data_IF_498510729315
#
_entry.id   IF_498510729315
#
_cell.length_a   1.000
_cell.length_b   1.000
_cell.length_c   1.000
_cell.angle_alpha   90.00
_cell.angle_beta   90.00
_cell.angle_gamma   90.00
#
_symmetry.space_group_name_H-M   'P 1'
#
loop_
_entity.id
_entity.type
_entity.pdbx_description
1 polymer ?
#
# COMPACT_ATOMS: atom_id res chain seq x y z
N UNK A 1 -40.51 -51.49 52.18
CA UNK A 1 -39.42 -50.33 53.28
C UNK A 1 -38.57 -50.39 52.04
N UNK A 2 -38.27 -48.60 51.90
CA UNK A 2 -37.06 -48.36 50.95
C UNK A 2 -36.40 -47.56 52.30
N UNK A 3 -35.15 -47.71 51.93
CA UNK A 3 -34.26 -46.88 52.68
C UNK A 3 -34.40 -45.11 52.04
N UNK A 4 -34.37 -44.19 52.71
CA UNK A 4 -33.82 -42.79 52.28
C UNK A 4 -32.52 -43.04 51.92
N UNK A 5 -32.09 -42.16 50.87
CA UNK A 5 -30.92 -42.46 50.17
C UNK A 5 -30.40 -40.78 51.10
N UNK A 6 -29.43 -40.83 52.31
CA UNK A 6 -29.40 -39.09 52.56
C UNK A 6 -28.24 -38.45 51.75
N UNK A 7 -28.52 -37.55 51.56
CA UNK A 7 -27.92 -36.59 50.40
C UNK A 7 -27.12 -35.74 51.32
N UNK A 8 -25.75 -35.77 51.69
CA UNK A 8 -25.03 -35.09 52.46
C UNK A 8 -25.11 -33.89 51.14
N UNK A 9 -25.42 -33.04 51.23
CA UNK A 9 -25.74 -31.55 51.07
C UNK A 9 -24.59 -31.01 51.88
N UNK A 10 -23.28 -31.28 51.38
CA UNK A 10 -22.62 -30.30 52.61
C UNK A 10 -22.36 -28.92 51.75
N UNK A 11 -22.45 -27.72 52.78
CA UNK A 11 -22.25 -26.63 52.32
C UNK A 11 -20.88 -26.32 52.12
N UNK A 12 -20.55 -24.76 51.48
CA UNK A 12 -19.39 -24.66 51.11
C UNK A 12 -18.53 -23.70 52.77
N UNK A 13 -17.35 -24.22 52.25
CA UNK A 13 -16.60 -23.79 53.46
C UNK A 13 -16.11 -21.91 53.06
N UNK A 14 -15.98 -21.53 53.97
CA UNK A 14 -15.52 -19.75 54.13
C UNK A 14 -14.21 -19.77 52.91
N UNK A 15 -13.41 -20.90 52.88
CA UNK A 15 -12.08 -21.12 52.68
C UNK A 15 -11.99 -21.63 51.42
N UNK A 16 -13.33 -22.12 50.85
CA UNK A 16 -13.08 -22.69 49.84
C UNK A 16 -13.80 -21.51 48.75
N UNK A 17 -14.92 -20.78 49.29
CA UNK A 17 -15.22 -19.11 48.49
C UNK A 17 -13.90 -17.99 48.54
N UNK A 18 -13.30 -18.39 49.49
CA UNK A 18 -12.10 -17.40 49.15
C UNK A 18 -11.03 -18.06 48.05
N UNK A 19 -10.77 -19.33 48.06
CA UNK A 19 -10.04 -19.65 47.11
C UNK A 19 -10.85 -19.40 45.85
N UNK A 20 -11.76 -20.32 45.46
CA UNK A 20 -12.54 -19.68 44.16
C UNK A 20 -12.70 -18.14 43.47
N UNK A 21 -13.11 -17.46 44.43
CA UNK A 21 -12.80 -15.99 44.37
C UNK A 21 -11.11 -15.43 43.85
N UNK A 22 -10.35 -15.69 44.43
CA UNK A 22 -8.90 -15.65 44.02
C UNK A 22 -8.38 -16.31 42.46
N UNK A 23 -9.34 -17.39 42.45
CA UNK A 23 -8.87 -18.08 41.07
C UNK A 23 -10.41 -17.20 40.12
N UNK A 24 -11.19 -17.50 40.39
CA UNK A 24 -12.11 -16.01 39.38
C UNK A 24 -11.43 -14.76 38.88
N UNK A 25 -10.70 -14.38 39.90
CA UNK A 25 -10.13 -12.91 39.40
C UNK A 25 -8.59 -13.26 38.86
N UNK A 26 -7.78 -13.86 39.30
CA UNK A 26 -6.98 -14.71 38.19
C UNK A 26 -7.42 -15.06 36.71
N UNK A 27 -8.69 -15.66 36.63
CA UNK A 27 -9.12 -15.73 35.38
C UNK A 27 -9.93 -14.76 34.41
N UNK A 28 -10.07 -13.65 35.27
CA UNK A 28 -10.88 -12.74 34.92
C UNK A 28 -9.23 -11.41 34.34
N UNK A 29 -8.51 -11.63 35.57
CA UNK A 29 -7.01 -10.74 34.69
C UNK A 29 -6.47 -11.09 33.03
N UNK A 30 -6.53 -12.47 33.22
CA UNK A 30 -6.19 -12.93 31.95
C UNK A 30 -7.03 -12.71 31.07
N UNK A 31 -8.33 -13.07 31.08
CA UNK A 31 -9.33 -12.62 30.30
C UNK A 31 -9.33 -11.49 29.81
N UNK A 32 -8.86 -10.31 30.47
CA UNK A 32 -8.65 -8.54 29.73
C UNK A 32 -7.65 -8.58 29.91
N UNK A 33 -6.84 -9.13 30.12
CA UNK A 33 -5.46 -8.85 29.07
C UNK A 33 -5.44 -9.36 27.65
N UNK A 34 -6.11 -10.76 27.24
CA UNK A 34 -6.26 -11.30 26.19
C UNK A 34 -7.20 -10.09 25.23
N UNK A 35 -7.79 -9.58 26.11
CA UNK A 35 -8.91 -8.95 25.23
C UNK A 35 -7.89 -7.29 24.48
N UNK A 36 -7.43 -6.62 25.63
CA UNK A 36 -6.49 -5.81 25.24
C UNK A 36 -5.48 -6.03 24.20
N UNK A 37 -4.54 -7.37 24.44
CA UNK A 37 -4.10 -7.83 23.11
C UNK A 37 -4.92 -8.16 21.88
N UNK A 38 -6.26 -8.48 21.84
CA UNK A 38 -7.43 -8.58 20.73
C UNK A 38 -7.39 -7.05 20.26
N UNK A 39 -7.94 -6.06 20.84
CA UNK A 39 -7.94 -4.47 20.33
C UNK A 39 -6.82 -4.05 19.52
N UNK A 40 -5.40 -4.11 19.86
CA UNK A 40 -4.60 -3.85 19.56
C UNK A 40 -4.32 -4.41 18.17
N UNK A 41 -4.20 -5.73 18.17
CA UNK A 41 -4.24 -6.23 17.29
C UNK A 41 -5.33 -6.04 15.93
N UNK A 42 -6.33 -6.28 16.36
CA UNK A 42 -7.50 -5.55 15.54
C UNK A 42 -7.04 -4.16 14.81
N UNK A 43 -6.77 -3.04 15.48
CA UNK A 43 -6.70 -2.03 14.73
C UNK A 43 -5.36 -1.67 13.88
N UNK A 44 -4.36 -2.89 13.99
CA UNK A 44 -3.32 -2.97 13.18
C UNK A 44 -3.30 -3.31 12.11
N UNK A 45 -4.41 -4.57 12.40
CA UNK A 45 -4.38 -5.16 10.79
C UNK A 45 -5.26 -4.58 9.90
N UNK A 46 -6.41 -3.69 10.65
CA UNK A 46 -6.84 -2.60 9.62
C UNK A 46 -6.27 -1.39 9.24
N UNK A 47 -5.24 -1.28 9.97
CA UNK A 47 -4.29 -0.25 9.29
C UNK A 47 -3.35 -0.70 8.31
N UNK A 48 -2.69 -2.12 8.14
CA UNK A 48 -2.07 -3.28 7.46
C UNK A 48 -3.06 -2.91 5.83
N UNK A 49 -4.37 -2.92 6.23
CA UNK A 49 -5.08 -3.55 5.49
C UNK A 49 -5.00 -2.36 4.45
N UNK A 50 -5.43 -1.21 5.15
CA UNK A 50 -5.66 0.23 4.46
C UNK A 50 -4.86 0.30 3.72
N UNK A 51 -3.23 0.37 4.54
CA UNK A 51 -2.03 1.03 3.54
C UNK A 51 -1.82 -0.18 2.35
N UNK A 52 -2.02 -1.40 2.21
CA UNK A 52 -2.05 -2.25 1.33
C UNK A 52 -2.86 -1.91 0.24
N UNK A 53 -4.60 -1.75 0.98
CA UNK A 53 -5.17 -1.69 -0.33
C UNK A 53 -4.74 0.31 -1.36
N UNK A 54 -4.28 1.33 -0.15
CA UNK A 54 -3.83 2.64 -0.78
C UNK A 54 -2.48 1.85 -1.78
N UNK A 55 -1.82 1.63 -1.20
CA UNK A 55 -0.55 1.34 -2.55
C UNK A 55 -0.62 0.35 -3.67
N UNK A 56 -1.85 -0.49 -3.34
CA UNK A 56 -2.61 -1.38 -4.70
C UNK A 56 -3.15 -0.69 -5.32
N UNK A 57 -4.28 0.32 -4.81
CA UNK A 57 -4.92 1.42 -5.54
C UNK A 57 -3.66 2.70 -6.72
N UNK A 58 -2.82 2.71 -5.95
CA UNK A 58 -1.86 3.75 -6.37
C UNK A 58 -0.92 3.09 -7.80
N UNK A 59 -0.47 1.84 -7.58
CA UNK A 59 -0.25 0.76 -8.35
C UNK A 59 -0.77 0.55 -9.43
N UNK A 60 -2.16 0.15 -9.62
CA UNK A 60 -3.14 -0.32 -10.12
C UNK A 60 -3.29 0.78 -11.82
N UNK A 61 -3.39 2.18 -10.75
CA UNK A 61 -3.75 3.36 -11.94
C UNK A 61 -2.50 3.99 -12.83
N UNK A 62 -0.92 3.50 -11.89
CA UNK A 62 0.03 3.96 -12.43
C UNK A 62 0.30 2.62 -13.56
N UNK A 63 -0.01 1.55 -13.13
CA UNK A 63 0.42 1.19 -14.17
C UNK A 63 -0.93 1.17 -15.67
N UNK A 64 -1.60 1.37 -15.54
CA UNK A 64 -2.39 1.53 -16.79
C UNK A 64 -2.14 3.00 -17.31
N UNK A 65 -1.64 3.76 -16.78
CA UNK A 65 -1.54 5.00 -17.13
C UNK A 65 0.14 5.09 -17.73
N UNK A 66 0.83 3.97 -17.78
CA UNK A 66 2.13 3.72 -17.92
C UNK A 66 1.84 2.83 -19.21
N UNK A 67 0.91 2.14 -19.40
CA UNK A 67 1.17 1.04 -20.24
C UNK A 67 0.14 1.78 -21.70
N UNK A 68 0.00 2.86 -21.46
CA UNK A 68 -0.98 3.65 -22.72
C UNK A 68 0.45 4.73 -23.03
N UNK A 69 1.10 4.83 -22.18
CA UNK A 69 2.49 5.74 -23.17
C UNK A 69 3.29 5.17 -24.48
N UNK A 70 3.17 6.59 -25.29
CA UNK A 70 3.64 6.34 -26.88
C UNK A 70 2.29 6.39 -27.34
N UNK A 71 1.51 5.73 -26.86
CA UNK A 71 0.29 5.89 -28.06
C UNK A 71 0.19 7.42 -28.94
N UNK A 72 0.49 6.89 -30.43
CA UNK A 72 0.60 8.02 -31.31
C UNK A 72 -0.04 7.34 -32.74
N UNK A 73 -1.56 7.59 -32.58
CA UNK A 73 -1.82 7.41 -33.85
C UNK A 73 -1.08 8.05 -35.23
N UNK A 74 -1.02 9.09 -34.80
CA UNK A 74 -0.87 10.51 -36.15
C UNK A 74 0.95 9.95 -36.40
N UNK A 75 1.54 8.99 -35.81
CA UNK A 75 2.71 8.49 -36.24
C UNK A 75 3.88 10.82 -35.80
N UNK A 76 2.98 11.80 -34.99
CA UNK A 76 4.02 12.74 -35.07
C UNK A 76 5.17 12.67 -34.26
N UNK A 77 5.85 11.61 -33.42
CA UNK A 77 7.22 11.35 -32.81
C UNK A 77 7.65 11.64 -32.44
N UNK A 78 6.19 12.57 -31.14
CA UNK A 78 6.66 12.71 -30.00
C UNK A 78 7.88 11.63 -28.53
N UNK A 79 8.07 12.81 -27.57
CA UNK A 79 8.85 11.53 -26.84
C UNK A 79 8.11 11.00 -25.64
N UNK A 80 7.56 9.98 -25.40
CA UNK A 80 6.73 8.95 -24.87
C UNK A 80 6.87 9.60 -23.39
N UNK A 81 8.36 8.78 -23.15
CA UNK A 81 8.85 9.04 -21.63
C UNK A 81 9.75 10.41 -21.63
N UNK A 82 9.19 11.42 -20.58
CA UNK A 82 10.55 12.45 -20.59
C UNK A 82 11.47 12.31 -20.10
N UNK A 83 13.08 12.68 -20.77
CA UNK A 83 13.76 13.01 -20.05
C UNK A 83 14.20 13.66 -19.20
N UNK A 84 13.31 14.01 -18.36
CA UNK A 84 13.57 15.31 -16.76
C UNK A 84 12.87 13.62 -16.14
N UNK A 85 12.76 12.31 -16.16
CA UNK A 85 11.92 11.44 -15.25
C UNK A 85 13.46 11.12 -14.59
N UNK A 86 13.18 10.70 -13.07
CA UNK A 86 14.27 10.23 -12.43
C UNK A 86 14.01 8.75 -11.46
N UNK A 87 14.59 8.88 -10.47
CA UNK A 87 14.13 7.68 -9.80
C UNK A 87 13.09 7.71 -8.70
N UNK A 88 12.38 8.85 -8.41
CA UNK A 88 11.34 9.18 -7.74
C UNK A 88 10.32 10.00 -8.45
N UNK A 89 10.60 10.25 -10.00
CA UNK A 89 9.52 10.99 -10.82
C UNK A 89 9.37 10.84 -12.51
N UNK A 90 8.40 10.43 -12.78
CA UNK A 90 8.14 9.56 -13.98
C UNK A 90 6.87 10.50 -14.59
N UNK A 91 7.16 11.00 -15.76
CA UNK A 91 6.25 11.74 -17.18
C UNK A 91 6.60 10.91 -18.13
N UNK A 92 5.03 11.02 -18.32
CA UNK A 92 4.86 9.83 -19.48
C UNK A 92 3.37 10.66 -20.20
N UNK A 93 3.82 10.34 -21.51
CA UNK A 93 2.30 11.19 -22.22
C UNK A 93 2.26 10.04 -23.54
N UNK A 94 0.85 10.28 -24.04
CA UNK A 94 0.34 9.32 -24.77
C UNK A 94 -0.84 10.40 -25.60
N UNK A 95 -0.81 10.44 -26.97
CA UNK A 95 -1.93 10.96 -28.05
C UNK A 95 -3.38 10.40 -27.49
N UNK A 96 -4.23 10.82 -26.63
CA UNK A 96 -5.16 10.56 -26.55
C UNK A 96 -6.49 10.53 -27.04
N UNK A 97 -6.50 11.71 -27.93
CA UNK A 97 -7.70 12.44 -28.85
C UNK A 97 -7.43 12.36 -29.93
N UNK A 98 -6.17 11.91 -30.15
CA UNK A 98 -5.99 11.53 -31.86
C UNK A 98 -5.35 12.68 -32.38
N UNK A 99 -5.35 13.76 -31.66
CA UNK A 99 -4.92 15.23 -32.88
C UNK A 99 -3.81 15.42 -32.87
N UNK A 100 -2.58 14.57 -32.40
CA UNK A 100 -1.31 14.44 -32.88
C UNK A 100 -0.60 16.04 -32.03
N UNK A 101 -1.25 16.30 -31.28
CA UNK A 101 -0.39 17.15 -29.97
C UNK A 101 -0.29 16.53 -28.82
N UNK A 102 0.59 16.81 -27.90
CA UNK A 102 0.54 16.50 -26.50
C UNK A 102 0.15 17.49 -25.43
N UNK A 103 -0.99 17.83 -25.09
CA UNK A 103 -1.40 18.79 -24.36
C UNK A 103 -2.35 18.64 -23.17
N UNK A 104 -2.12 19.18 -21.90
CA UNK A 104 -3.10 18.72 -20.54
C UNK A 104 -2.85 18.11 -20.46
N UNK A 105 -4.21 16.81 -20.12
CA UNK A 105 -4.42 15.66 -19.63
C UNK A 105 -3.29 14.22 -20.38
N UNK A 106 -2.84 14.56 -21.46
CA UNK A 106 -2.07 13.46 -22.34
C UNK A 106 -0.79 13.37 -21.73
N UNK A 107 -0.27 14.20 -20.82
CA UNK A 107 0.82 14.21 -19.69
C UNK A 107 0.56 13.91 -18.90
N UNK A 108 0.81 12.75 -18.06
CA UNK A 108 0.82 12.39 -17.11
C UNK A 108 2.32 12.82 -16.14
N UNK A 109 2.43 13.28 -15.08
CA UNK A 109 3.56 13.42 -13.95
C UNK A 109 2.83 12.69 -12.99
N UNK A 110 3.99 11.52 -12.50
CA UNK A 110 3.93 10.77 -11.07
C UNK A 110 5.46 11.27 -10.41
N UNK A 111 5.55 12.16 -9.34
CA UNK A 111 6.50 12.53 -8.34
C UNK A 111 6.06 12.16 -7.20
N UNK A 112 7.19 11.76 -6.07
CA UNK A 112 7.54 11.24 -5.01
C UNK A 112 7.76 12.93 -4.06
N UNK A 113 6.83 13.13 -3.52
CA UNK A 113 7.31 14.41 -2.37
C UNK A 113 7.26 13.47 -0.79
N UNK A 114 8.38 13.62 -0.51
CA UNK A 114 9.19 12.90 0.79
C UNK A 114 8.86 13.86 1.96
N UNK A 115 8.53 14.78 2.22
CA UNK A 115 8.38 15.69 2.82
C UNK A 115 7.44 15.46 3.50
N UNK A 116 6.06 15.44 2.66
CA UNK A 116 4.98 14.82 2.92
C UNK A 116 3.96 13.88 2.88
N UNK A 117 5.24 12.67 3.01
CA UNK A 117 5.11 11.42 2.89
C UNK A 117 4.29 10.40 1.48
N UNK A 118 4.03 11.34 0.42
CA UNK A 118 2.87 10.97 -0.52
C UNK A 118 3.68 11.01 -2.24
N UNK A 119 2.58 10.48 -2.90
CA UNK A 119 2.83 10.62 -4.46
C UNK A 119 1.88 11.64 -5.12
N UNK A 120 2.35 12.22 -5.77
CA UNK A 120 1.59 13.50 -6.28
C UNK A 120 1.29 13.12 -7.91
N UNK A 121 0.26 13.27 -8.77
CA UNK A 121 -0.43 13.31 -9.55
C UNK A 121 -0.36 14.43 -10.39
N UNK A 122 0.16 14.76 -11.34
CA UNK A 122 0.18 15.66 -12.15
C UNK A 122 -0.45 15.67 -13.73
N UNK A 123 -2.06 16.34 -14.11
CA UNK A 123 -2.08 16.18 -16.12
C UNK A 123 -2.32 17.34 -16.09
N UNK A 124 -1.54 18.19 -15.87
CA UNK A 124 -1.31 19.76 -16.44
C UNK A 124 -2.19 20.39 -15.56
N UNK A 125 -2.46 20.80 -14.76
CA UNK A 125 -3.03 21.27 -13.40
C UNK A 125 -1.94 21.67 -12.89
N UNK A 126 -0.93 21.06 -12.60
CA UNK A 126 0.23 21.19 -11.27
C UNK A 126 -0.50 19.53 -10.27
N UNK A 127 0.26 19.94 -9.25
CA UNK A 127 0.77 18.34 -8.00
C UNK A 127 -0.78 18.58 -7.66
N UNK A 128 -1.28 17.11 -7.65
CA UNK A 128 -1.96 16.98 -6.72
C UNK A 128 -2.08 15.52 -6.00
N UNK A 129 -2.30 15.80 -4.54
CA UNK A 129 -1.93 14.49 -3.79
C UNK A 129 -2.64 13.44 -4.37
N UNK A 130 -1.98 12.43 -4.92
CA UNK A 130 -2.61 11.25 -5.36
C UNK A 130 -2.49 10.06 -4.37
N UNK A 131 -1.42 9.27 -3.62
CA UNK A 131 -1.69 8.54 -2.47
C UNK A 131 -0.70 9.21 -1.22
N UNK A 132 -1.30 8.85 0.23
CA UNK A 132 -0.30 9.51 1.06
C UNK A 132 -0.27 8.10 1.86
N UNK A 133 0.51 8.28 2.71
CA UNK A 133 1.49 7.53 3.72
C UNK A 133 2.77 6.62 2.89
N UNK A 134 2.98 6.97 1.87
CA UNK A 134 4.12 6.33 1.45
C UNK A 134 5.58 6.78 1.34
N UNK A 135 6.52 6.09 2.08
CA UNK A 135 7.71 6.16 2.96
C UNK A 135 8.80 6.02 1.30
N UNK A 136 8.28 5.84 -0.10
CA UNK A 136 9.09 5.82 -1.08
C UNK A 136 8.25 5.71 -2.24
N UNK A 137 8.93 5.87 -3.53
CA UNK A 137 8.61 5.40 -4.85
C UNK A 137 9.78 5.13 -5.66
N UNK A 138 9.97 4.38 -6.70
CA UNK A 138 10.98 4.33 -7.07
C UNK A 138 11.01 3.69 -8.45
N UNK A 139 11.61 4.45 -9.75
CA UNK A 139 11.36 3.52 -10.69
C UNK A 139 12.62 3.47 -11.11
N UNK A 140 12.73 2.23 -12.12
CA UNK A 140 13.76 1.48 -12.77
C UNK A 140 13.24 1.39 -14.33
N UNK A 141 14.44 1.58 -15.01
CA UNK A 141 14.09 1.46 -16.64
C UNK A 141 15.15 0.84 -17.26
N UNK A 142 14.18 -0.33 -18.20
CA UNK A 142 15.22 -1.10 -18.55
C UNK A 142 14.89 -1.30 -20.31
N UNK A 143 15.80 -1.95 -21.23
CA UNK A 143 15.60 -1.84 -22.18
C UNK A 143 15.43 -3.02 -22.78
N UNK A 144 15.16 -3.54 -24.50
CA UNK A 144 14.33 -4.93 -24.53
C UNK A 144 15.17 -5.87 -24.52
N UNK A 145 16.19 -6.13 -23.45
CA UNK A 145 17.20 -6.72 -22.83
C UNK A 145 17.25 -7.46 -21.92
N UNK A 146 16.22 -6.75 -21.09
CA UNK A 146 15.87 -6.09 -19.73
C UNK A 146 17.27 -6.00 -18.80
N UNK A 147 17.78 -5.11 -19.55
CA UNK A 147 19.24 -4.41 -19.30
C UNK A 147 18.65 -2.95 -18.25
N UNK A 148 19.00 -2.24 -17.42
CA UNK A 148 19.08 -1.09 -16.73
C UNK A 148 19.60 -0.36 -17.72
N UNK A 149 18.65 0.44 -17.88
CA UNK A 149 19.10 1.57 -18.69
C UNK A 149 18.51 3.04 -18.69
N UNK A 150 19.29 4.13 -18.65
CA UNK A 150 18.94 5.50 -19.04
C UNK A 150 18.93 6.58 -19.94
N UNK A 151 18.85 5.57 -20.63
CA UNK A 151 18.77 6.47 -22.26
C UNK A 151 17.09 6.07 -22.55
N UNK A 152 16.55 6.93 -22.71
CA UNK A 152 15.43 7.20 -22.91
C UNK A 152 14.68 6.57 -24.18
N UNK A 153 15.62 6.85 -25.54
CA UNK A 153 15.55 6.09 -26.50
C UNK A 153 15.17 4.11 -26.56
N UNK A 154 15.95 4.05 -25.38
CA UNK A 154 16.25 2.54 -25.22
C UNK A 154 15.36 1.69 -24.20
N UNK A 155 14.30 2.66 -23.76
CA UNK A 155 13.58 2.31 -22.69
C UNK A 155 12.35 1.17 -23.17
N UNK A 156 11.99 0.04 -22.74
CA UNK A 156 10.96 -0.92 -23.14
C UNK A 156 10.36 -1.42 -21.94
N UNK A 157 10.68 -1.11 -20.77
CA UNK A 157 9.99 -2.09 -19.51
C UNK A 157 10.59 -1.09 -18.56
N UNK A 158 8.65 -0.34 -17.52
CA UNK A 158 9.61 0.46 -16.70
C UNK A 158 9.13 -0.86 -15.32
N UNK A 159 10.17 -0.70 -14.35
CA UNK A 159 9.62 -1.25 -13.04
C UNK A 159 9.18 0.36 -12.18
N UNK A 160 8.28 -0.35 -11.13
CA UNK A 160 7.68 0.49 -10.44
C UNK A 160 7.97 -0.18 -8.63
N UNK A 161 8.06 0.86 -8.18
CA UNK A 161 8.35 0.28 -6.37
C UNK A 161 7.69 1.53 -5.67
N UNK A 162 6.53 0.58 -4.93
CA UNK A 162 5.96 1.89 -4.22
C UNK A 162 6.24 0.96 -2.32
N UNK A 163 6.72 1.82 -1.68
CA UNK A 163 7.07 1.11 -0.33
C UNK A 163 5.64 2.23 0.32
N UNK A 164 4.52 1.94 1.19
CA UNK A 164 3.45 2.04 2.01
C UNK A 164 4.13 2.18 2.99
N UNK A 165 3.33 2.84 4.32
CA UNK A 165 3.52 2.85 5.74
C UNK A 165 2.25 3.09 6.27
N UNK A 166 1.86 2.46 7.61
CA UNK A 166 0.82 2.46 8.15
C UNK A 166 0.60 3.97 8.55
N UNK A 167 -0.44 4.62 9.09
CA UNK A 167 -0.34 6.27 9.28
C UNK A 167 0.29 6.12 10.75
N UNK A 168 -0.68 5.05 11.49
CA UNK A 168 -0.13 5.35 13.38
C UNK A 168 1.26 4.13 13.36
N UNK A 169 1.79 4.74 14.43
CA UNK A 169 2.59 3.82 15.00
C UNK A 169 1.81 2.39 15.64
N UNK A 170 2.42 1.14 15.44
CA UNK A 170 2.20 0.33 16.07
C UNK A 170 2.14 0.03 17.71
N UNK A 171 1.17 0.12 18.56
CA UNK A 171 0.99 0.30 19.90
C UNK A 171 1.91 -1.06 20.61
N UNK A 172 2.57 -1.84 19.66
CA UNK A 172 3.07 -3.20 20.22
C UNK A 172 4.34 -3.05 20.13
N UNK A 173 5.08 -2.17 18.89
CA UNK A 173 6.49 -2.35 18.67
C UNK A 173 7.31 -0.96 18.86
N UNK A 174 6.00 0.27 18.89
CA UNK A 174 6.60 1.57 18.99
C UNK A 174 7.51 2.32 17.21
N UNK A 175 6.73 1.31 16.15
CA UNK A 175 7.22 1.72 15.12
C UNK A 175 6.04 1.51 14.12
N UNK A 176 6.58 2.42 13.49
CA UNK A 176 5.34 2.11 11.86
C UNK A 176 6.23 0.43 11.51
N UNK A 177 4.98 0.02 10.46
CA UNK A 177 4.83 -0.67 9.69
C UNK A 177 4.71 -0.48 8.14
N UNK A 178 5.88 -0.91 7.32
CA UNK A 178 6.16 -0.87 6.06
C UNK A 178 5.35 -2.18 5.42
N UNK A 179 5.03 -1.43 3.88
CA UNK A 179 4.51 -2.53 2.39
C UNK A 179 4.96 -2.15 1.57
N UNK A 180 6.01 -2.59 0.88
CA UNK A 180 6.30 -2.35 -0.06
C UNK A 180 5.54 -3.43 -1.68
N UNK A 181 5.15 -2.92 -2.60
CA UNK A 181 4.53 -3.36 -3.72
C UNK A 181 5.39 -3.16 -5.33
N UNK A 182 5.66 -3.88 -5.78
CA UNK A 182 6.82 -4.20 -7.05
C UNK A 182 5.92 -4.33 -8.30
N UNK A 183 5.87 -3.54 -9.30
CA UNK A 183 5.00 -3.87 -11.05
C UNK A 183 6.13 -3.68 -11.52
N UNK A 184 6.22 -4.73 -12.78
CA UNK A 184 6.60 -4.16 -14.16
C UNK A 184 5.64 -3.64 -15.32
N UNK A 185 5.66 -2.56 -16.04
CA UNK A 185 5.08 -2.07 -17.56
C UNK A 185 6.04 -2.39 -18.72
N UNK A 186 5.15 -2.69 -19.37
CA UNK A 186 5.40 -2.58 -20.57
C UNK A 186 4.97 -1.83 -21.46
N UNK A 187 4.87 -0.61 -21.70
CA UNK A 187 3.84 0.29 -22.61
C UNK A 187 4.03 -0.54 -23.65
N UNK A 188 3.24 -1.09 -24.47
CA UNK A 188 2.82 -1.12 -25.75
C UNK A 188 3.70 -0.01 -26.99
N UNK A 189 3.46 1.25 -27.05
CA UNK A 189 3.91 1.98 -28.00
C UNK A 189 5.47 2.21 -28.24
N UNK A 190 6.42 2.03 -26.97
CA UNK A 190 7.82 1.95 -27.01
C UNK A 190 8.81 1.56 -28.00
N UNK A 191 7.97 0.25 -28.54
CA UNK A 191 8.84 -0.48 -29.78
C UNK A 191 8.31 -0.09 -30.86
N UNK A 192 9.12 0.50 -31.57
CA UNK A 192 9.08 0.92 -33.02
C UNK A 192 10.56 1.25 -32.89
#
# INVERSE_FOLDING_TARGET
MSKPQKNDDGGFTIVELMVGSVISLVVLGIAFSMFDVQRKTFSIQEQRSEMQQNVRAAMDMMVREIRMAGYDPLNTGFVPISGTSTATSLQVSADLDGSGGIVGSETVTYSYDALSLQIDRNIGGGNQPFVENIAGLNFSYFDANDIVTATVADMRKIQIQITGRTANIDPRTGTFEFGTQTSFVSPKNLGY
#
